data_IF_265381291744
#
_entry.id   IF_265381291744
#
_cell.length_a   1.000
_cell.length_b   1.000
_cell.length_c   1.000
_cell.angle_alpha   90.00
_cell.angle_beta   90.00
_cell.angle_gamma   90.00
#
_symmetry.space_group_name_H-M   'P 1'
#
loop_
_entity.id
_entity.type
_entity.pdbx_description
1 polymer ?
#
# COMPACT_ATOMS: atom_id res chain seq x y z
N UNK A 1 32.12 -0.51 31.17
CA UNK A 1 31.91 -0.27 29.77
C UNK A 1 30.77 0.54 29.69
N UNK A 2 30.37 1.39 29.04
CA UNK A 2 29.19 2.65 29.07
C UNK A 2 28.41 1.60 27.82
N UNK A 3 27.04 1.00 27.74
CA UNK A 3 26.60 0.48 26.71
C UNK A 3 26.82 1.46 25.89
N UNK A 4 27.51 0.65 24.57
CA UNK A 4 27.61 1.44 23.25
C UNK A 4 25.73 1.95 22.88
N UNK A 5 25.24 3.12 22.45
CA UNK A 5 24.42 3.54 22.06
C UNK A 5 23.90 2.54 20.92
N UNK A 6 22.52 2.32 20.87
CA UNK A 6 21.72 1.29 20.17
C UNK A 6 20.80 2.09 18.89
N UNK A 7 20.93 1.73 18.03
CA UNK A 7 19.55 2.44 16.86
C UNK A 7 19.32 1.52 15.99
N UNK A 8 17.93 1.94 15.32
CA UNK A 8 17.25 0.80 14.22
C UNK A 8 16.97 1.91 13.28
N UNK A 9 17.66 1.28 12.14
CA UNK A 9 17.12 2.04 10.68
C UNK A 9 15.75 1.59 10.09
N UNK A 10 14.80 2.43 9.85
CA UNK A 10 13.81 2.31 9.38
C UNK A 10 14.33 2.53 7.31
N UNK A 11 13.51 2.47 6.59
CA UNK A 11 13.74 2.67 5.25
C UNK A 11 12.15 2.75 5.02
N UNK A 12 11.66 3.60 4.18
CA UNK A 12 10.03 4.14 3.88
C UNK A 12 10.74 4.00 2.29
N UNK A 13 10.08 3.44 1.32
CA UNK A 13 10.10 3.32 -0.04
C UNK A 13 9.05 3.32 -0.53
N UNK A 14 8.38 5.00 -0.63
CA UNK A 14 6.84 5.36 -1.50
C UNK A 14 7.15 5.34 -3.01
N UNK A 15 6.23 5.86 -2.92
CA UNK A 15 5.88 6.31 -4.81
C UNK A 15 6.90 7.30 -5.23
N UNK A 16 7.41 8.25 -4.35
CA UNK A 16 7.62 9.38 -4.84
C UNK A 16 9.51 9.70 -3.92
N UNK A 17 9.18 9.58 -2.99
CA UNK A 17 10.30 9.45 -1.95
C UNK A 17 11.15 8.01 -1.31
N UNK A 18 12.30 7.83 -1.29
CA UNK A 18 12.82 6.88 -0.46
C UNK A 18 13.53 7.84 0.89
N UNK A 19 12.90 7.15 1.92
CA UNK A 19 13.02 7.66 3.60
C UNK A 19 14.02 6.67 3.63
N UNK A 20 14.90 7.10 4.73
CA UNK A 20 15.43 6.13 5.53
C UNK A 20 15.65 7.08 7.01
N UNK A 21 14.93 6.47 8.04
CA UNK A 21 15.12 7.25 9.48
C UNK A 21 15.68 6.58 10.93
N UNK A 22 16.24 7.20 11.57
CA UNK A 22 16.97 6.65 12.45
C UNK A 22 16.61 6.35 13.90
N UNK A 23 16.57 5.93 14.86
CA UNK A 23 15.94 5.63 15.97
C UNK A 23 16.58 4.86 17.27
N UNK A 24 16.45 5.81 18.16
CA UNK A 24 16.96 4.79 19.82
C UNK A 24 15.88 3.94 20.15
N UNK A 25 16.28 3.09 20.93
CA UNK A 25 15.64 2.26 21.91
C UNK A 25 14.45 2.71 22.96
N UNK A 26 14.32 4.44 22.80
CA UNK A 26 13.15 4.74 23.23
C UNK A 26 11.91 5.66 22.06
N UNK A 27 12.56 4.82 20.73
CA UNK A 27 12.23 5.45 19.76
C UNK A 27 12.10 7.51 19.17
N UNK A 28 12.95 7.60 19.80
CA UNK A 28 12.85 8.99 19.50
C UNK A 28 13.92 9.03 18.08
N UNK A 29 13.68 9.88 17.47
CA UNK A 29 14.11 10.51 15.99
C UNK A 29 15.84 10.86 16.44
N UNK A 30 16.93 10.68 15.29
CA UNK A 30 17.85 11.10 15.44
C UNK A 30 18.23 11.63 13.96
N UNK A 31 17.68 11.34 13.03
CA UNK A 31 17.98 11.84 11.49
C UNK A 31 17.05 11.17 10.59
N UNK A 32 16.55 11.79 9.47
CA UNK A 32 15.97 11.51 8.80
C UNK A 32 16.78 11.95 7.26
N UNK A 33 17.16 10.95 6.49
CA UNK A 33 17.26 11.41 4.86
C UNK A 33 16.10 11.18 4.37
N UNK A 34 16.23 11.71 2.98
CA UNK A 34 15.31 11.17 1.44
C UNK A 34 16.37 11.88 0.58
N UNK A 35 15.40 10.57 -0.73
CA UNK A 35 15.61 10.84 -2.08
C UNK A 35 14.19 10.95 -2.56
N UNK A 36 14.56 11.67 -4.00
CA UNK A 36 13.42 11.35 -4.79
C UNK A 36 13.51 9.65 -5.55
N UNK A 37 12.29 9.55 -5.89
CA UNK A 37 12.21 8.42 -6.90
C UNK A 37 12.03 8.64 -7.71
N UNK A 38 12.39 8.70 -9.19
CA UNK A 38 11.73 8.95 -10.47
C UNK A 38 10.84 7.58 -10.81
N UNK A 39 9.02 7.63 -11.24
CA UNK A 39 8.88 7.35 -11.89
C UNK A 39 8.99 7.15 -13.31
N UNK A 40 8.84 6.09 -13.93
CA UNK A 40 9.08 6.08 -15.28
C UNK A 40 7.31 5.17 -15.86
N UNK A 41 7.43 6.68 -16.66
CA UNK A 41 6.04 6.42 -17.51
C UNK A 41 6.20 6.20 -18.99
N UNK A 42 6.66 5.23 -19.69
CA UNK A 42 6.90 5.29 -20.98
C UNK A 42 5.99 5.45 -21.79
N UNK A 43 4.75 4.93 -21.50
CA UNK A 43 3.29 4.70 -22.42
C UNK A 43 2.42 5.02 -21.24
N UNK A 44 0.97 5.78 -21.85
CA UNK A 44 0.26 6.02 -20.74
C UNK A 44 -0.81 5.08 -20.19
N UNK A 45 -0.78 4.91 -18.90
CA UNK A 45 -1.12 3.58 -17.87
C UNK A 45 0.01 3.06 -17.55
N UNK A 46 1.23 3.17 -17.95
CA UNK A 46 2.67 2.79 -17.32
C UNK A 46 2.58 3.44 -16.35
N UNK A 47 3.64 2.23 -15.33
CA UNK A 47 4.10 3.16 -14.19
C UNK A 47 5.09 2.05 -13.46
N UNK A 48 6.30 2.32 -14.20
CA UNK A 48 7.93 1.53 -13.94
C UNK A 48 8.90 1.92 -12.97
N UNK A 49 9.57 0.85 -12.27
CA UNK A 49 10.71 1.33 -11.65
C UNK A 49 12.51 0.92 -11.91
N UNK A 50 13.23 1.80 -12.49
CA UNK A 50 14.47 1.40 -12.35
C UNK A 50 15.01 0.28 -10.98
N UNK A 51 15.45 -1.40 -11.27
CA UNK A 51 15.23 -1.72 -10.34
C UNK A 51 16.68 -1.37 -9.72
N UNK A 52 17.33 -1.14 -10.34
CA UNK A 52 19.52 -1.23 -10.33
C UNK A 52 19.67 0.17 -9.58
N UNK A 53 18.99 1.69 -10.11
CA UNK A 53 18.42 2.56 -9.81
C UNK A 53 18.08 2.77 -8.62
N UNK A 54 16.69 2.26 -8.13
CA UNK A 54 15.89 2.24 -6.81
C UNK A 54 16.95 1.22 -5.93
N UNK A 55 18.13 0.47 -6.08
CA UNK A 55 18.73 -0.13 -5.13
C UNK A 55 19.75 0.60 -4.76
N UNK A 56 20.64 1.80 -6.08
CA UNK A 56 21.58 2.79 -5.52
C UNK A 56 21.08 3.52 -5.03
N UNK A 57 19.80 4.43 -4.76
CA UNK A 57 19.15 5.40 -3.92
C UNK A 57 18.98 4.84 -2.47
N UNK A 58 18.42 3.36 -2.72
CA UNK A 58 18.35 3.12 -1.02
C UNK A 58 19.65 3.40 -0.35
N UNK A 59 20.61 2.59 -1.29
CA UNK A 59 21.96 2.73 -0.42
C UNK A 59 22.43 3.79 0.07
N UNK A 60 22.23 4.76 -1.05
CA UNK A 60 23.06 6.44 -0.78
C UNK A 60 22.31 6.92 0.14
N UNK A 61 20.68 6.65 0.47
CA UNK A 61 19.91 7.09 1.08
C UNK A 61 20.10 6.78 2.81
N UNK A 62 20.67 5.65 3.28
CA UNK A 62 21.00 5.24 4.30
C UNK A 62 23.16 5.55 4.74
N UNK A 63 23.76 5.55 3.65
CA UNK A 63 24.50 5.80 3.78
C UNK A 63 24.91 7.62 4.04
N UNK A 64 24.28 8.13 3.22
CA UNK A 64 23.88 9.27 3.34
C UNK A 64 22.94 10.53 4.81
N UNK A 65 22.38 9.06 5.69
CA UNK A 65 21.77 9.34 7.09
C UNK A 65 23.08 9.08 7.78
N UNK A 66 23.77 8.00 7.88
CA UNK A 66 25.24 7.64 8.77
C UNK A 66 26.45 8.93 8.56
N UNK A 67 26.54 9.17 7.55
CA UNK A 67 27.18 10.43 7.61
C UNK A 67 26.86 11.69 8.44
N UNK A 68 25.77 11.77 7.87
CA UNK A 68 25.33 12.97 8.59
C UNK A 68 25.14 13.17 10.03
N UNK A 69 24.31 11.79 10.41
CA UNK A 69 24.41 12.24 12.16
C UNK A 69 25.83 11.37 12.91
N UNK A 70 26.72 11.46 12.22
CA UNK A 70 27.88 10.67 12.35
C UNK A 70 27.65 8.95 13.22
N UNK A 71 26.63 8.61 13.29
CA UNK A 71 26.47 7.30 13.98
C UNK A 71 27.02 5.83 13.04
N UNK A 72 27.69 5.30 13.57
CA UNK A 72 28.55 4.42 12.62
C UNK A 72 27.90 2.95 12.61
N UNK A 73 27.77 2.11 11.43
CA UNK A 73 27.19 0.85 11.53
C UNK A 73 26.48 -0.24 11.87
N UNK A 74 28.03 -0.16 12.82
CA UNK A 74 28.18 -1.00 14.42
C UNK A 74 26.86 -0.98 15.10
N UNK A 75 26.29 0.17 15.58
CA UNK A 75 25.54 0.74 16.58
C UNK A 75 23.91 0.54 15.49
N UNK A 76 23.91 0.17 14.71
CA UNK A 76 22.58 0.11 13.92
C UNK A 76 22.11 -2.03 14.41
N UNK A 77 21.69 -1.69 15.18
CA UNK A 77 21.14 -3.15 15.78
C UNK A 77 20.08 -3.95 14.78
N UNK A 78 19.09 -3.09 14.11
CA UNK A 78 18.35 -4.32 13.31
C UNK A 78 18.01 -2.77 11.80
N UNK A 79 17.17 -3.29 10.99
CA UNK A 79 16.76 -2.26 9.90
C UNK A 79 15.48 -3.10 9.19
N UNK A 80 14.65 -1.99 9.37
CA UNK A 80 13.22 -2.27 8.80
C UNK A 80 12.56 -1.69 7.88
N UNK A 81 12.20 -2.33 6.57
CA UNK A 81 11.85 -1.64 5.50
C UNK A 81 9.92 -1.75 5.54
N UNK A 82 9.64 -0.54 5.27
CA UNK A 82 8.11 -0.18 4.70
C UNK A 82 8.16 0.06 3.42
N UNK A 83 7.55 -0.23 2.63
CA UNK A 83 6.99 0.22 1.18
C UNK A 83 5.85 0.08 0.34
N UNK A 84 5.14 0.62 -0.29
CA UNK A 84 4.45 0.96 -0.92
C UNK A 84 3.63 -1.16 -1.35
N UNK A 85 2.73 -1.05 -1.40
CA UNK A 85 2.25 -2.69 -1.31
C UNK A 85 2.03 -2.54 -3.23
N UNK A 86 1.74 -4.06 -3.06
CA UNK A 86 1.43 -4.75 -4.76
C UNK A 86 2.74 -4.54 -5.87
N UNK A 87 2.40 -4.38 -7.19
CA UNK A 87 3.06 -4.32 -8.09
C UNK A 87 3.86 -5.25 -8.14
N UNK A 88 4.87 -5.52 -8.69
CA UNK A 88 6.30 -6.33 -9.43
C UNK A 88 6.87 -6.58 -10.26
N UNK A 89 7.39 -6.96 -8.73
CA UNK A 89 9.42 -7.21 -9.27
C UNK A 89 10.19 -8.43 -9.36
N UNK A 90 10.54 -8.35 -10.14
CA UNK A 90 11.37 -9.96 -10.41
C UNK A 90 12.28 -9.84 -10.73
N UNK A 91 13.14 -10.86 -10.49
CA UNK A 91 14.27 -11.64 -10.70
C UNK A 91 14.43 -12.69 -11.83
N UNK A 92 15.27 -12.56 -12.74
CA UNK A 92 15.41 -13.89 -13.47
C UNK A 92 16.12 -15.25 -12.83
N UNK A 93 16.15 -16.25 -13.49
CA UNK A 93 16.94 -17.18 -12.79
C UNK A 93 18.32 -17.60 -12.45
N UNK A 94 18.84 -16.40 -12.44
CA UNK A 94 20.48 -16.07 -11.96
C UNK A 94 20.19 -14.98 -11.17
N UNK A 95 19.36 -14.50 -10.22
CA UNK A 95 18.96 -13.36 -9.29
C UNK A 95 19.18 -12.31 -9.86
N UNK A 96 18.90 -12.04 -11.18
CA UNK A 96 19.44 -10.57 -11.59
C UNK A 96 17.83 -9.99 -11.81
N UNK A 97 17.54 -8.59 -11.82
CA UNK A 97 16.51 -7.44 -11.80
C UNK A 97 16.03 -8.26 -13.43
N UNK A 98 15.03 -8.71 -13.61
CA UNK A 98 14.58 -9.18 -15.20
C UNK A 98 13.65 -8.03 -15.61
N UNK A 99 14.54 -6.55 -15.82
CA UNK A 99 13.48 -5.55 -16.19
C UNK A 99 13.17 -4.93 -15.57
N UNK A 100 12.43 -3.45 -15.66
CA UNK A 100 11.84 -3.04 -14.85
C UNK A 100 10.81 -3.32 -13.91
N UNK A 101 10.59 -2.70 -13.09
CA UNK A 101 9.21 -3.49 -11.77
C UNK A 101 8.26 -2.34 -12.29
N UNK A 102 7.28 -3.00 -12.19
CA UNK A 102 5.57 -2.23 -12.22
C UNK A 102 4.99 -2.22 -10.81
N UNK A 103 5.41 -0.59 -10.86
CA UNK A 103 3.61 -0.23 -9.50
C UNK A 103 2.68 -0.65 -9.44
N UNK A 104 2.21 -0.15 -8.64
CA UNK A 104 1.01 -0.82 -8.29
C UNK A 104 -0.56 0.23 -8.70
N UNK A 105 0.37 1.51 -9.01
CA UNK A 105 -0.18 2.39 -10.04
C UNK A 105 -0.85 2.21 -11.25
N UNK A 106 0.17 1.15 -11.45
CA UNK A 106 0.20 0.50 -13.27
C UNK A 106 -1.28 0.02 -13.84
N UNK A 107 -1.20 0.24 -14.80
CA UNK A 107 -2.70 -0.04 -15.32
C UNK A 107 -2.85 -0.50 -16.87
N UNK A 108 -1.55 -1.18 -16.92
CA UNK A 108 -1.30 -1.93 -18.54
C UNK A 108 -2.17 -3.29 -18.12
N UNK A 109 -2.64 -3.59 -17.12
CA UNK A 109 -3.15 -5.02 -17.18
C UNK A 109 -4.98 -4.85 -17.06
N UNK A 110 -5.12 -3.50 -17.39
CA UNK A 110 -6.39 -3.45 -17.26
C UNK A 110 -7.57 -4.01 -18.25
N UNK A 111 -7.31 -4.63 -19.67
CA UNK A 111 -8.14 -5.40 -20.11
C UNK A 111 -8.10 -7.35 -19.81
N UNK A 112 -6.98 -7.43 -19.02
CA UNK A 112 -6.72 -9.00 -18.36
C UNK A 112 -8.09 -8.32 -17.23
N UNK A 113 -8.41 -7.44 -16.34
CA UNK A 113 -8.63 -7.19 -14.73
C UNK A 113 -9.85 -7.27 -15.44
N UNK A 114 -10.58 -6.62 -16.66
CA UNK A 114 -12.34 -6.60 -17.53
C UNK A 114 -12.23 -8.12 -17.74
N UNK A 115 -11.27 -8.52 -18.43
CA UNK A 115 -11.85 -10.05 -19.15
C UNK A 115 -12.29 -10.70 -17.74
N UNK A 116 -11.42 -10.98 -16.60
CA UNK A 116 -11.33 -11.90 -15.67
C UNK A 116 -12.77 -11.15 -14.79
N UNK A 117 -13.54 -10.14 -14.76
CA UNK A 117 -14.33 -9.50 -14.32
C UNK A 117 -15.72 -10.51 -14.85
N UNK A 118 -15.60 -10.13 -16.15
CA UNK A 118 -16.69 -10.96 -16.99
C UNK A 118 -16.84 -12.51 -17.14
N UNK A 119 -15.33 -13.08 -17.23
CA UNK A 119 -15.44 -14.56 -16.72
C UNK A 119 -15.86 -14.93 -14.97
N UNK A 120 -16.39 -14.17 -14.28
CA UNK A 120 -16.59 -14.54 -12.80
C UNK A 120 -15.31 -15.26 -12.35
N UNK A 121 -14.08 -14.59 -12.19
CA UNK A 121 -13.24 -14.37 -11.87
C UNK A 121 -12.76 -14.02 -10.26
N UNK A 122 -13.21 -13.09 -10.07
CA UNK A 122 -13.67 -11.99 -9.02
C UNK A 122 -13.98 -13.19 -7.91
N UNK A 123 -15.50 -13.83 -8.18
CA UNK A 123 -16.65 -14.10 -7.48
C UNK A 123 -15.64 -16.08 -7.06
N UNK A 124 -14.84 -16.52 -7.37
CA UNK A 124 -14.10 -17.39 -7.08
C UNK A 124 -12.53 -17.20 -6.31
N UNK A 125 -11.79 -15.99 -6.48
CA UNK A 125 -10.73 -15.43 -6.02
C UNK A 125 -10.98 -15.04 -4.55
N UNK A 126 -12.37 -14.10 -4.44
CA UNK A 126 -12.15 -13.20 -3.08
C UNK A 126 -12.55 -13.87 -2.03
N UNK A 127 -13.73 -15.37 -1.85
CA UNK A 127 -13.56 -16.44 -0.72
C UNK A 127 -12.09 -16.98 -0.05
N UNK A 128 -11.37 -16.70 -1.34
CA UNK A 128 -10.15 -17.30 -0.95
C UNK A 128 -9.45 -16.50 -0.35
N UNK A 129 -8.98 -15.17 -1.50
CA UNK A 129 -7.79 -14.48 -1.16
C UNK A 129 -8.21 -12.91 -0.31
N UNK A 130 -9.98 -13.22 -0.18
CA UNK A 130 -10.03 -11.97 0.56
C UNK A 130 -9.53 -10.14 -0.20
N UNK A 131 -9.63 -10.63 -1.63
CA UNK A 131 -8.68 -9.45 -2.19
C UNK A 131 -9.67 -8.84 -3.57
N UNK A 132 -9.83 -8.03 -3.87
CA UNK A 132 -10.65 -7.71 -5.12
C UNK A 132 -9.22 -7.54 -6.11
N UNK A 133 -10.15 -7.77 -7.49
CA UNK A 133 -9.23 -7.99 -8.19
C UNK A 133 -8.76 -6.23 -9.00
N UNK A 134 -7.16 -5.71 -8.99
CA UNK A 134 -6.80 -4.71 -9.47
C UNK A 134 -5.54 -4.75 -10.81
N UNK A 135 -5.58 -3.52 -11.25
CA UNK A 135 -4.18 -3.80 -11.97
C UNK A 135 -3.30 -3.45 -12.13
N UNK A 136 -2.67 -3.24 -10.95
CA UNK A 136 -1.65 -3.47 -10.48
C UNK A 136 -1.34 -4.50 -9.13
N UNK A 137 -2.10 -5.26 -9.08
CA UNK A 137 -1.85 -6.42 -8.65
C UNK A 137 -0.85 -7.26 -8.98
N UNK A 138 0.52 -7.90 -8.28
CA UNK A 138 1.17 -8.88 -8.76
C UNK A 138 1.01 -9.78 -9.58
N UNK A 139 -0.99 -10.79 -9.45
CA UNK A 139 -1.13 -11.29 -10.16
C UNK A 139 -1.55 -11.02 -11.45
N UNK A 140 -2.44 -9.64 -11.62
CA UNK A 140 -2.48 -9.07 -12.75
C UNK A 140 -1.37 -8.97 -13.88
N UNK A 141 -0.41 -8.07 -12.95
CA UNK A 141 0.28 -7.61 -13.80
C UNK A 141 1.65 -8.93 -14.40
N UNK A 142 1.70 -10.03 -13.60
CA UNK A 142 2.14 -11.28 -14.29
C UNK A 142 1.31 -12.17 -15.03
N UNK A 143 0.30 -12.00 -15.35
CA UNK A 143 -1.02 -12.48 -16.47
C UNK A 143 -0.44 -11.46 -17.54
N UNK A 144 -0.20 -10.32 -17.14
CA UNK A 144 0.39 -8.87 -18.84
C UNK A 144 1.46 -9.69 -19.52
N UNK A 145 2.16 -9.79 -18.58
CA UNK A 145 4.03 -10.49 -19.12
C UNK A 145 3.99 -11.48 -19.59
N UNK A 146 2.54 -12.44 -18.76
CA UNK A 146 2.93 -14.09 -19.88
C UNK A 146 2.39 -13.73 -21.39
N UNK A 147 1.29 -12.86 -20.88
CA UNK A 147 0.71 -12.32 -22.81
C UNK A 147 1.57 -11.76 -23.99
N UNK A 148 2.20 -10.52 -22.97
CA UNK A 148 2.76 -9.43 -24.14
C UNK A 148 4.58 -9.47 -23.93
N UNK A 149 5.07 -10.36 -23.17
CA UNK A 149 6.47 -10.70 -22.90
C UNK A 149 6.71 -11.96 -22.53
N UNK A 150 6.07 -12.86 -23.59
CA UNK A 150 6.08 -14.54 -23.04
C UNK A 150 7.89 -14.72 -22.98
N UNK A 151 8.97 -14.27 -23.67
CA UNK A 151 10.75 -14.24 -23.19
C UNK A 151 10.43 -14.02 -21.95
N UNK A 152 10.53 -12.36 -21.39
CA UNK A 152 10.94 -12.42 -20.17
C UNK A 152 10.16 -13.36 -18.77
N UNK A 153 8.54 -13.95 -19.28
CA UNK A 153 7.92 -14.39 -18.50
C UNK A 153 8.82 -16.12 -18.17
N UNK A 154 8.98 -16.77 -19.28
CA UNK A 154 10.33 -17.73 -19.26
C UNK A 154 11.38 -17.76 -18.42
N UNK A 155 11.86 -16.57 -18.16
CA UNK A 155 12.91 -16.39 -17.23
C UNK A 155 12.57 -15.75 -15.93
N UNK A 156 11.29 -15.77 -15.40
CA UNK A 156 11.30 -15.16 -14.08
C UNK A 156 11.79 -16.56 -13.45
N UNK A 157 12.72 -15.66 -12.60
CA UNK A 157 12.89 -16.82 -11.53
C UNK A 157 12.91 -16.41 -10.22
N UNK A 158 12.19 -15.58 -9.84
CA UNK A 158 11.99 -15.05 -8.06
C UNK A 158 10.47 -13.84 -8.71
N UNK A 159 9.52 -13.99 -8.05
CA UNK A 159 8.37 -12.83 -7.82
C UNK A 159 8.34 -12.03 -6.50
N UNK A 160 8.66 -11.08 -6.22
CA UNK A 160 8.71 -9.91 -5.22
C UNK A 160 8.19 -8.98 -5.22
N UNK A 161 7.68 -8.11 -4.19
CA UNK A 161 7.32 -6.83 -4.16
C UNK A 161 8.61 -5.82 -3.52
N UNK A 162 8.19 -4.18 -3.95
CA UNK A 162 9.32 -3.22 -3.59
C UNK A 162 10.19 -3.28 -2.35
N UNK A 163 9.62 -3.85 -1.31
CA UNK A 163 9.95 -3.92 0.14
C UNK A 163 11.31 -5.27 0.00
N UNK A 164 10.25 -6.49 -0.53
CA UNK A 164 11.36 -7.90 -0.40
C UNK A 164 12.50 -7.50 -1.65
N UNK A 165 12.44 -6.49 -2.85
CA UNK A 165 13.65 -6.48 -3.51
C UNK A 165 14.56 -5.72 -2.85
N UNK A 166 13.96 -4.77 -2.23
CA UNK A 166 15.18 -3.86 -1.31
C UNK A 166 15.67 -4.93 -0.13
N UNK A 167 15.21 -5.72 0.62
CA UNK A 167 15.45 -6.71 1.23
C UNK A 167 16.72 -7.49 0.70
N UNK A 168 16.23 -8.13 -0.59
CA UNK A 168 17.02 -9.43 -1.20
C UNK A 168 18.30 -8.47 -1.55
N UNK A 169 18.46 -7.16 -1.65
CA UNK A 169 19.73 -6.77 -2.09
C UNK A 169 20.66 -6.08 -0.80
N UNK A 170 19.68 -6.15 0.25
CA UNK A 170 20.72 -5.98 1.65
C UNK A 170 20.87 -7.53 1.83
N UNK A 171 20.22 -8.06 1.79
CA UNK A 171 20.23 -9.84 2.53
C UNK A 171 21.01 -10.94 1.69
N UNK A 172 20.99 -10.53 0.47
CA UNK A 172 20.43 -11.55 -0.36
C UNK A 172 19.71 -12.92 -0.23
N UNK A 173 18.80 -12.93 0.56
CA UNK A 173 17.56 -13.62 0.98
C UNK A 173 16.44 -13.23 0.10
N UNK A 174 15.90 -14.70 -0.57
CA UNK A 174 14.91 -14.07 -0.89
C UNK A 174 13.56 -14.90 -0.16
N UNK A 175 12.19 -13.69 -0.12
CA UNK A 175 11.36 -14.21 0.59
C UNK A 175 9.97 -13.18 -0.15
N UNK A 176 9.02 -13.03 0.61
CA UNK A 176 8.09 -12.23 0.13
C UNK A 176 7.19 -11.63 1.53
N UNK A 177 7.45 -10.76 2.22
CA UNK A 177 6.96 -10.50 3.70
C UNK A 177 5.20 -10.50 3.43
N UNK A 178 4.63 -10.80 4.47
CA UNK A 178 3.04 -11.68 4.55
C UNK A 178 2.27 -10.69 4.64
N UNK A 179 2.10 -9.25 5.21
CA UNK A 179 1.31 -8.49 5.09
C UNK A 179 1.11 -7.80 3.89
N UNK A 180 2.22 -7.89 2.75
CA UNK A 180 2.34 -7.57 1.51
C UNK A 180 1.72 -8.42 0.73
N UNK A 181 2.51 -9.66 0.59
CA UNK A 181 1.81 -10.87 0.01
C UNK A 181 0.47 -11.60 0.17
N UNK A 182 -0.08 -11.20 1.26
CA UNK A 182 -1.39 -11.28 1.57
C UNK A 182 -2.37 -10.53 0.34
N UNK A 183 -1.72 -9.28 -0.30
CA UNK A 183 -2.78 -8.49 -1.46
C UNK A 183 -2.66 -8.89 -2.37
N UNK A 184 -1.87 -9.83 -2.72
CA UNK A 184 -1.38 -10.57 -3.84
C UNK A 184 -2.30 -11.05 -5.19
N UNK A 185 -3.10 -11.44 -4.66
CA UNK A 185 -4.09 -12.36 -5.09
C UNK A 185 -3.48 -13.83 -5.66
N UNK A 186 -2.56 -14.03 -4.52
CA UNK A 186 -1.80 -15.15 -4.75
C UNK A 186 -1.89 -16.12 -3.97
N UNK A 187 -2.31 -15.10 -2.20
CA UNK A 187 -2.09 -16.02 -1.04
C UNK A 187 -3.61 -16.24 -0.51
N UNK A 188 -3.77 -17.72 0.04
CA UNK A 188 -5.01 -17.95 0.63
C UNK A 188 -4.71 -17.53 2.46
N UNK A 189 -5.59 -16.48 2.36
CA UNK A 189 -5.56 -15.77 3.66
C UNK A 189 -6.35 -16.72 4.63
N UNK A 190 -7.39 -17.96 4.55
CA UNK A 190 -7.18 -18.81 5.38
C UNK A 190 -6.29 -19.60 5.91
N UNK A 191 -5.36 -20.14 4.72
CA UNK A 191 -4.18 -21.09 5.04
C UNK A 191 -2.65 -20.46 5.39
N UNK A 192 -2.68 -19.14 5.18
CA UNK A 192 -1.76 -18.61 5.41
C UNK A 192 -0.10 -18.81 4.18
N UNK A 193 -0.78 -18.94 3.70
CA UNK A 193 0.13 -19.64 2.21
C UNK A 193 -0.37 -19.36 0.82
N UNK A 194 0.79 -19.98 0.09
CA UNK A 194 0.36 -19.43 -1.26
C UNK A 194 -0.70 -20.68 -1.45
N UNK A 195 -1.24 -20.57 -2.93
CA UNK A 195 -2.47 -21.43 -3.29
C UNK A 195 -2.34 -21.55 -4.62
N UNK A 196 -1.97 -22.73 -5.18
CA UNK A 196 -1.99 -22.59 -6.46
C UNK A 196 -3.02 -22.97 -7.68
N UNK A 197 -4.20 -23.16 -6.62
CA UNK A 197 -5.35 -22.77 -7.43
C UNK A 197 -5.89 -21.91 -7.83
N UNK A 198 -4.87 -20.52 -6.92
CA UNK A 198 -5.17 -19.07 -7.44
C UNK A 198 -4.41 -19.18 -9.15
N UNK A 199 -3.20 -19.10 -8.83
CA UNK A 199 -2.41 -19.19 -10.14
C UNK A 199 -2.80 -20.04 -11.29
N UNK A 200 -3.69 -20.74 -11.16
CA UNK A 200 -4.33 -22.01 -11.83
C UNK A 200 -5.46 -21.42 -12.68
N UNK A 201 -6.57 -20.34 -11.82
CA UNK A 201 -7.49 -19.85 -12.16
C UNK A 201 -7.33 -18.40 -12.69
N UNK A 202 -6.30 -17.84 -12.17
CA UNK A 202 -5.30 -16.72 -13.24
C UNK A 202 -4.93 -17.17 -14.58
N UNK A 203 -4.50 -18.41 -14.98
CA UNK A 203 -4.20 -18.57 -15.55
C UNK A 203 -2.50 -18.48 -15.75
N UNK A 204 -1.96 -18.39 -15.01
CA UNK A 204 -0.20 -18.18 -14.42
C UNK A 204 0.15 -19.09 -13.76
N UNK A 205 -0.51 -20.32 -13.68
CA UNK A 205 0.26 -21.57 -12.60
C UNK A 205 1.93 -21.99 -12.81
N UNK A 206 2.56 -21.73 -14.50
CA UNK A 206 3.99 -21.62 -14.22
C UNK A 206 4.78 -20.75 -13.47
N UNK A 207 4.42 -19.87 -12.70
CA UNK A 207 5.01 -19.00 -11.79
C UNK A 207 5.37 -19.63 -10.21
N UNK A 208 4.25 -20.81 -9.97
CA UNK A 208 4.46 -21.26 -8.60
C UNK A 208 5.96 -21.54 -7.95
N UNK A 209 5.96 -21.98 -8.97
CA UNK A 209 8.53 -22.70 -8.79
C UNK A 209 8.90 -21.20 -8.17
N UNK A 210 8.60 -19.96 -8.69
CA UNK A 210 8.85 -18.49 -8.16
C UNK A 210 8.56 -17.70 -7.41
N UNK A 211 7.70 -18.66 -6.66
CA UNK A 211 7.12 -17.69 -5.37
C UNK A 211 8.13 -17.90 -4.38
N UNK A 212 8.34 -17.12 -4.21
CA UNK A 212 9.46 -17.61 -2.68
C UNK A 212 8.89 -17.78 -1.34
N UNK A 213 9.50 -18.04 -0.32
CA UNK A 213 9.20 -18.24 1.03
C UNK A 213 8.42 -16.86 1.64
N UNK A 214 7.22 -17.79 2.46
CA UNK A 214 6.90 -16.49 2.98
C UNK A 214 7.62 -15.83 4.36
N UNK A 215 8.23 -14.36 4.49
CA UNK A 215 8.44 -14.16 5.76
C UNK A 215 7.64 -13.44 6.23
N UNK A 216 7.34 -13.28 8.22
CA UNK A 216 6.96 -12.38 8.63
C UNK A 216 7.27 -11.07 8.87
N UNK A 217 6.15 -10.10 8.87
CA UNK A 217 6.59 -8.42 9.41
C UNK A 217 8.01 -8.38 10.37
N UNK A 218 8.08 -9.41 11.94
CA UNK A 218 9.56 -8.70 12.44
C UNK A 218 9.78 -9.93 12.56
N UNK A 219 9.82 -10.98 11.37
CA UNK A 219 10.55 -12.33 11.23
C UNK A 219 12.06 -11.92 11.12
N UNK A 220 13.28 -12.09 11.24
CA UNK A 220 14.59 -11.95 10.54
C UNK A 220 14.31 -12.59 9.12
N UNK A 221 14.27 -11.84 7.94
CA UNK A 221 14.51 -11.55 6.86
C UNK A 221 15.89 -11.92 6.14
N UNK A 222 16.56 -11.82 6.84
CA UNK A 222 17.93 -12.22 6.77
C UNK A 222 19.21 -10.83 7.56
N UNK A 223 20.72 -11.03 6.96
CA UNK A 223 21.55 -10.26 7.24
C UNK A 223 22.16 -9.15 6.29
N UNK A 224 22.32 -8.04 6.69
CA UNK A 224 23.14 -7.26 5.84
C UNK A 224 24.68 -8.13 5.63
N UNK A 225 24.46 -8.26 4.37
CA UNK A 225 25.88 -8.55 3.39
C UNK A 225 26.80 -7.83 3.67
N UNK A 226 28.05 -8.77 3.27
CA UNK A 226 29.30 -7.45 3.21
C UNK A 226 29.52 -6.94 2.07
N UNK A 227 28.80 -7.42 1.01
CA UNK A 227 28.43 -6.33 -0.30
C UNK A 227 27.70 -4.78 0.01
N UNK A 228 26.85 -5.03 0.74
CA UNK A 228 25.58 -4.18 0.92
C UNK A 228 25.93 -3.31 2.01
N UNK A 229 26.92 -3.84 3.28
CA UNK A 229 27.54 -2.94 4.29
C UNK A 229 28.56 -1.97 3.24
N UNK A 230 29.15 -2.45 2.44
CA UNK A 230 30.18 -1.80 1.85
C UNK A 230 29.85 -0.44 0.70
N UNK A 231 28.58 -0.59 0.43
CA UNK A 231 27.87 0.80 0.12
C UNK A 231 27.14 1.65 0.55
N UNK A 232 26.36 1.01 1.78
CA UNK A 232 25.50 1.51 2.55
C UNK A 232 26.33 2.05 4.03
N UNK A 233 27.34 1.67 4.48
CA UNK A 233 27.78 2.13 5.72
C UNK A 233 27.55 1.22 7.17
N UNK A 234 26.55 0.39 6.37
CA UNK A 234 25.83 -0.56 7.84
C UNK A 234 27.31 -1.94 7.95
N UNK A 235 27.19 -2.50 9.46
CA UNK A 235 27.86 -3.36 9.20
C UNK A 235 27.12 -4.70 8.87
N UNK A 236 28.02 -5.73 8.48
CA UNK A 236 27.89 -7.05 7.85
C UNK A 236 27.23 -7.61 8.83
N UNK A 237 25.75 -8.68 8.68
CA UNK A 237 25.65 -9.21 10.00
C UNK A 237 24.44 -8.86 10.97
N UNK A 238 24.32 -7.57 10.48
CA UNK A 238 23.30 -6.48 10.83
C UNK A 238 21.90 -7.01 10.62
N UNK A 239 21.19 -7.69 11.67
CA UNK A 239 19.86 -8.14 11.16
C UNK A 239 18.77 -6.96 10.15
N UNK A 240 18.09 -7.93 9.43
CA UNK A 240 17.09 -7.10 8.82
C UNK A 240 15.66 -8.03 8.89
N UNK A 241 14.30 -7.17 9.24
CA UNK A 241 13.22 -8.05 9.73
C UNK A 241 12.49 -8.37 7.92
N UNK A 242 11.35 -8.90 7.88
CA UNK A 242 11.02 -8.96 7.12
C UNK A 242 10.30 -7.72 6.40
N UNK A 243 9.87 -6.40 7.20
CA UNK A 243 9.13 -5.57 6.84
C UNK A 243 7.50 -5.21 6.90
N UNK A 244 7.61 -3.95 6.32
CA UNK A 244 5.20 -4.04 5.93
C UNK A 244 5.25 -3.00 5.02
N UNK A 245 4.39 -3.62 4.15
CA UNK A 245 3.54 -2.55 3.66
C UNK A 245 2.64 -1.41 4.05
N UNK A 246 3.32 -0.36 3.46
CA UNK A 246 3.16 0.95 4.01
C UNK A 246 1.82 1.41 4.81
N UNK A 247 0.31 0.80 4.21
CA UNK A 247 -0.97 1.33 4.78
C UNK A 247 -0.68 0.09 5.97
N UNK A 248 -0.41 -0.55 6.06
CA UNK A 248 -0.53 -1.56 7.68
C UNK A 248 0.79 -0.79 8.40
N UNK A 249 1.67 -0.64 7.84
CA UNK A 249 2.93 0.27 8.31
C UNK A 249 1.78 1.73 9.24
N UNK A 250 1.13 2.40 8.73
CA UNK A 250 0.47 3.68 9.35
C UNK A 250 -0.38 3.32 9.99
N UNK A 251 -1.12 2.43 9.80
CA UNK A 251 -2.22 1.67 10.90
C UNK A 251 -1.78 1.21 12.27
N UNK A 252 0.24 0.72 12.06
CA UNK A 252 0.20 0.37 13.23
C UNK A 252 1.14 1.81 14.19
N UNK A 253 1.18 2.56 13.34
CA UNK A 253 1.77 4.21 13.83
C UNK A 253 0.57 4.52 14.32
N UNK A 254 -0.65 4.89 13.66
CA UNK A 254 -1.88 5.45 14.28
C UNK A 254 -2.46 4.65 15.47
N UNK A 255 -1.72 3.77 15.71
CA UNK A 255 -1.91 3.35 17.46
C UNK A 255 -3.36 2.37 17.21
N UNK A 256 -3.44 1.66 16.22
CA UNK A 256 -4.88 0.87 16.48
C UNK A 256 -4.57 -0.15 17.05
N UNK A 257 -5.62 -0.46 18.17
CA UNK A 257 -5.24 -1.58 19.11
C UNK A 257 -6.81 -2.17 19.13
N UNK A 258 -7.82 -1.98 18.45
CA UNK A 258 -8.71 -2.57 18.92
C UNK A 258 -9.71 -2.42 17.48
N UNK A 259 -11.08 -3.35 17.44
CA UNK A 259 -11.75 -3.01 16.68
C UNK A 259 -12.98 -2.13 16.43
N UNK A 260 -12.94 -1.40 17.36
CA UNK A 260 -13.70 -0.22 17.65
C UNK A 260 -12.82 1.14 17.19
N UNK A 261 -12.09 1.56 16.75
CA UNK A 261 -11.22 2.40 16.27
C UNK A 261 -10.57 1.99 14.70
N UNK A 262 -10.86 3.17 13.81
CA UNK A 262 -10.77 3.29 12.28
C UNK A 262 -9.68 4.64 12.19
N UNK A 263 -8.82 3.68 10.94
CA UNK A 263 -8.00 4.77 10.74
C UNK A 263 -8.09 5.63 9.42
N UNK A 264 -8.38 6.88 9.30
CA UNK A 264 -9.06 7.80 8.30
C UNK A 264 -7.83 8.10 7.27
N UNK A 265 -6.98 7.99 5.93
CA UNK A 265 -5.91 8.39 5.28
C UNK A 265 -6.69 9.67 4.44
N UNK A 266 -6.55 10.76 4.62
CA UNK A 266 -6.91 11.51 3.57
C UNK A 266 -5.60 12.33 2.32
N UNK A 267 -5.15 11.24 2.00
CA UNK A 267 -3.63 11.64 0.95
C UNK A 267 -4.69 11.82 -0.60
N UNK A 268 -3.57 11.53 -1.85
CA UNK A 268 -3.90 11.20 -3.16
C UNK A 268 -5.17 10.35 -3.01
N UNK A 269 -5.17 9.39 -2.24
CA UNK A 269 -6.07 8.19 -2.64
C UNK A 269 -6.58 8.51 -0.83
N UNK A 270 -7.76 7.88 -0.99
CA UNK A 270 -8.69 7.87 0.10
C UNK A 270 -8.48 6.34 0.73
N UNK A 271 -8.20 6.05 2.17
CA UNK A 271 -7.88 4.99 2.57
C UNK A 271 -8.38 5.27 4.26
N UNK A 272 -9.76 3.92 4.19
CA UNK A 272 -9.95 4.02 5.45
C UNK A 272 -9.65 2.38 5.92
N UNK A 273 -8.85 2.19 6.98
CA UNK A 273 -8.92 1.47 7.01
C UNK A 273 -8.99 0.62 9.18
N UNK A 274 -9.56 -0.30 9.06
CA UNK A 274 -9.31 -1.19 10.63
C UNK A 274 -8.86 -2.70 11.20
N UNK A 275 -8.49 -2.75 12.39
CA UNK A 275 -8.07 -3.90 12.54
C UNK A 275 -9.16 -5.37 13.03
N UNK A 276 -8.59 -6.63 12.67
CA UNK A 276 -9.72 -7.20 13.35
C UNK A 276 -9.02 -8.75 13.92
N UNK A 277 -10.14 -9.52 14.21
CA UNK A 277 -9.30 -10.52 14.63
C UNK A 277 -10.31 -12.07 13.91
N UNK A 278 -9.82 -12.29 13.14
CA UNK A 278 -10.17 -13.49 12.31
C UNK A 278 -11.12 -12.81 10.93
N UNK A 279 -11.72 -14.04 10.04
CA UNK A 279 -11.98 -13.22 8.85
C UNK A 279 -13.58 -13.41 8.81
N UNK A 280 -14.43 -12.83 8.91
CA UNK A 280 -15.90 -12.68 8.68
C UNK A 280 -16.40 -13.78 7.41
N UNK A 281 -17.16 -14.23 7.12
CA UNK A 281 -18.14 -14.92 6.64
C UNK A 281 -19.23 -13.58 6.03
N UNK A 282 -19.47 -13.97 4.79
CA UNK A 282 -20.98 -12.86 4.36
C UNK A 282 -20.45 -11.29 4.88
N UNK A 283 -19.90 -10.64 4.03
CA UNK A 283 -19.57 -9.56 4.07
C UNK A 283 -20.65 -8.86 3.48
N UNK A 284 -20.96 -7.52 3.59
CA UNK A 284 -21.82 -6.94 3.34
C UNK A 284 -21.37 -6.45 1.41
N UNK A 285 -19.55 -5.56 1.74
CA UNK A 285 -18.97 -5.61 1.03
C UNK A 285 -18.29 -5.87 0.61
N UNK A 286 -17.44 -6.39 -0.48
CA UNK A 286 -15.94 -7.39 -0.85
C UNK A 286 -14.76 -6.02 -0.89
N UNK A 287 -14.48 -6.65 0.79
CA UNK A 287 -13.44 -5.88 1.37
C UNK A 287 -12.16 -5.74 1.03
N UNK A 288 -11.29 -5.36 1.41
CA UNK A 288 -9.74 -5.82 0.86
C UNK A 288 -9.25 -5.94 2.71
N UNK A 289 -8.77 -7.23 2.64
CA UNK A 289 -8.05 -8.20 4.11
C UNK A 289 -6.78 -8.06 3.78
N UNK A 290 -5.79 -7.25 4.27
CA UNK A 290 -4.75 -8.04 4.43
C UNK A 290 -3.89 -8.86 5.60
N UNK A 291 -3.03 -9.32 6.02
CA UNK A 291 -2.66 -10.07 6.62
C UNK A 291 -1.97 -8.67 7.92
N UNK A 292 -2.31 -8.89 8.89
CA UNK A 292 -1.73 -7.26 9.95
C UNK A 292 -0.35 -8.14 10.66
N UNK A 293 0.13 -7.09 11.24
CA UNK A 293 1.51 -7.50 11.93
C UNK A 293 1.78 -8.49 13.42
N UNK A 294 0.42 -8.63 13.94
CA UNK A 294 0.42 -9.60 14.79
C UNK A 294 -0.23 -10.71 14.38
N UNK A 295 -0.14 -11.75 14.69
CA UNK A 295 -0.42 -13.30 14.44
C UNK A 295 -1.98 -13.24 14.66
N UNK A 296 -2.82 -13.75 13.88
CA UNK A 296 -4.71 -13.72 14.01
C UNK A 296 -5.41 -12.28 13.75
N UNK A 297 -4.31 -11.16 13.70
CA UNK A 297 -4.53 -10.17 13.22
C UNK A 297 -4.71 -10.36 11.75
N UNK A 298 -6.01 -8.83 11.14
CA UNK A 298 -6.17 -8.71 9.99
C UNK A 298 -6.48 -6.79 9.76
N UNK A 299 -5.95 -6.50 8.81
CA UNK A 299 -5.89 -5.23 8.27
C UNK A 299 -7.05 -5.47 7.39
N UNK A 300 -8.53 -4.78 7.53
CA UNK A 300 -9.58 -4.41 6.75
C UNK A 300 -9.65 -3.17 6.04
N UNK A 301 -9.46 -2.44 5.08
CA UNK A 301 -9.83 -0.87 4.39
C UNK A 301 -10.50 -1.36 3.08
N UNK A 302 -11.06 -0.35 2.76
CA UNK A 302 -12.00 0.18 1.80
C UNK A 302 -10.75 1.79 1.17
N UNK A 303 -10.55 1.89 -0.23
CA UNK A 303 -9.96 3.22 -0.46
C UNK A 303 -10.20 3.12 -2.07
N UNK A 304 -9.77 5.01 -2.38
CA UNK A 304 -10.47 4.89 -3.86
C UNK A 304 -9.11 5.82 -3.76
N UNK A 305 -9.19 5.65 -5.79
CA UNK A 305 -8.26 6.75 -6.24
C UNK A 305 -8.52 8.26 -6.01
N UNK A 306 -8.94 8.30 -4.96
CA UNK A 306 -9.60 9.98 -5.68
C UNK A 306 -9.70 10.35 -3.91
N UNK A 307 -9.31 11.63 -3.16
CA UNK A 307 -9.30 12.04 -2.35
C UNK A 307 -8.33 13.78 -2.48
N UNK A 308 -7.11 14.04 -1.73
CA UNK A 308 -6.86 16.08 -1.75
C UNK A 308 -6.51 15.90 -3.23
N UNK A 309 -6.00 15.01 -3.58
CA UNK A 309 -5.15 15.17 -4.87
C UNK A 309 -6.39 16.03 -6.24
N UNK A 310 -7.81 15.77 -5.69
CA UNK A 310 -8.68 16.39 -6.51
C UNK A 310 -8.25 18.34 -6.79
N UNK A 311 -8.15 18.44 -4.92
CA UNK A 311 -7.90 20.22 -5.02
C UNK A 311 -6.41 20.41 -5.68
N UNK A 312 -5.43 19.38 -5.21
CA UNK A 312 -4.35 20.18 -5.54
C UNK A 312 -4.29 20.29 -7.21
N UNK A 313 -4.98 19.30 -7.84
CA UNK A 313 -4.99 19.38 -9.13
C UNK A 313 -5.60 20.77 -9.75
N UNK A 314 -6.92 21.07 -9.33
CA UNK A 314 -7.88 21.93 -8.98
C UNK A 314 -7.25 23.36 -8.97
N UNK A 315 -6.60 23.94 -8.05
CA UNK A 315 -5.90 24.49 -7.34
C UNK A 315 -4.85 25.09 -8.68
N UNK A 316 -3.96 24.01 -8.95
CA UNK A 316 -2.75 24.18 -9.89
C UNK A 316 -3.37 24.36 -11.25
N UNK A 317 -4.73 24.83 -11.79
CA UNK A 317 -5.51 25.02 -12.65
C UNK A 317 -5.75 26.75 -12.40
N UNK A 318 -5.89 26.93 -11.13
CA UNK A 318 -6.55 28.22 -11.29
C UNK A 318 -5.69 28.89 -10.30
N UNK A 319 -4.45 29.27 -10.55
CA UNK A 319 -3.23 30.02 -9.78
C UNK A 319 -2.69 29.82 -8.62
N UNK A 320 -2.26 28.41 -8.67
CA UNK A 320 -1.73 28.20 -7.25
C UNK A 320 -1.89 28.87 -6.01
N UNK A 321 -3.53 28.39 -5.70
CA UNK A 321 -3.51 29.27 -4.50
C UNK A 321 -3.34 28.34 -3.22
N UNK A 322 -2.46 28.98 -2.11
CA UNK A 322 -2.22 28.49 -0.58
C UNK A 322 -2.87 27.95 -0.07
N UNK A 323 -3.20 26.82 0.65
CA UNK A 323 -4.45 26.34 1.42
C UNK A 323 -4.44 27.20 2.42
N UNK A 324 -3.90 28.70 3.19
CA UNK A 324 -4.73 29.67 3.77
C UNK A 324 -5.66 29.94 3.37
N UNK A 325 -5.06 30.40 2.00
CA UNK A 325 -6.14 31.22 1.23
C UNK A 325 -7.39 30.67 1.06
N UNK A 326 -7.59 29.47 0.76
CA UNK A 326 -8.30 28.57 0.20
C UNK A 326 -9.55 28.56 1.67
N UNK A 327 -8.43 27.81 3.29
CA UNK A 327 -9.46 27.99 4.11
C UNK A 327 -9.80 29.01 4.34
N UNK A 328 -9.24 30.00 4.50
CA UNK A 328 -10.19 31.47 4.44
C UNK A 328 -11.51 32.04 3.75
N UNK A 329 -11.68 31.70 2.29
CA UNK A 329 -12.23 31.52 1.54
C UNK A 329 -13.46 30.35 1.70
N UNK A 330 -13.00 29.77 2.06
CA UNK A 330 -14.09 28.73 2.67
C UNK A 330 -14.74 29.11 3.68
N UNK A 331 -14.12 29.38 5.02
CA UNK A 331 -14.48 29.41 6.21
C UNK A 331 -15.73 31.04 6.15
N UNK A 332 -15.53 31.63 5.35
CA UNK A 332 -16.13 33.20 5.21
C UNK A 332 -17.19 32.69 4.68
N UNK A 333 -17.63 31.09 3.76
CA UNK A 333 -18.87 30.84 3.94
C UNK A 333 -20.28 30.55 4.64
N UNK A 334 -21.21 30.73 4.82
CA UNK A 334 -22.51 29.83 5.47
C UNK A 334 -22.35 28.92 5.56
N UNK A 335 -22.40 28.06 6.95
CA UNK A 335 -22.30 26.50 7.04
C UNK A 335 -23.90 26.32 6.19
N UNK A 336 -23.23 25.07 5.37
CA UNK A 336 -24.57 24.43 4.33
C UNK A 336 -25.50 24.98 3.66
N UNK A 337 -24.55 26.42 3.00
CA UNK A 337 -25.57 27.46 2.62
C UNK A 337 -25.28 27.18 0.88
N UNK A 338 -25.01 25.70 0.38
CA UNK A 338 -24.70 25.82 -0.76
C UNK A 338 -25.20 24.86 -1.36
N UNK A 339 -25.68 24.62 -2.59
CA UNK A 339 -26.39 23.65 -2.78
C UNK A 339 -25.57 23.07 -4.25
N UNK A 340 -24.21 23.23 -4.87
CA UNK A 340 -23.08 23.13 -5.15
C UNK A 340 -22.86 21.93 -4.74
N UNK A 341 -22.58 20.72 -5.73
CA UNK A 341 -21.83 19.67 -5.25
C UNK A 341 -20.53 19.33 -6.19
N UNK A 342 -19.60 18.63 -5.68
CA UNK A 342 -18.71 18.31 -6.70
C UNK A 342 -18.28 16.52 -6.21
N UNK A 343 -18.68 15.65 -7.68
CA UNK A 343 -17.93 15.05 -7.77
C UNK A 343 -16.77 14.34 -8.17
N UNK A 344 -15.75 13.58 -6.95
CA UNK A 344 -14.10 13.61 -6.99
C UNK A 344 -14.02 12.65 -7.53
N UNK A 345 -14.67 12.25 -8.46
CA UNK A 345 -13.84 11.28 -9.29
C UNK A 345 -12.97 11.40 -10.52
N UNK A 346 -11.81 12.32 -10.29
CA UNK A 346 -10.79 12.70 -11.68
C UNK A 346 -9.67 12.02 -11.67
N UNK A 347 -9.22 11.14 -10.55
CA UNK A 347 -8.58 10.02 -11.14
C UNK A 347 -8.82 8.46 -10.91
N UNK A 348 -10.49 8.36 -11.44
CA UNK A 348 -11.19 6.91 -11.42
C UNK A 348 -12.19 7.13 -9.97
N UNK A 349 -12.89 5.93 -10.26
CA UNK A 349 -13.99 5.84 -9.02
C UNK A 349 -13.93 4.08 -8.89
N UNK A 350 -14.27 4.13 -7.16
CA UNK A 350 -15.00 2.44 -7.15
C UNK A 350 -16.25 1.92 -7.15
N UNK A 351 -17.21 3.02 -7.35
CA UNK A 351 -18.20 3.31 -7.65
C UNK A 351 -18.94 2.73 -9.46
N UNK A 352 -17.85 2.65 -9.94
CA UNK A 352 -18.27 2.21 -11.48
C UNK A 352 -16.77 3.46 -12.41
N UNK A 353 -16.65 2.25 -13.51
CA UNK A 353 -15.13 2.65 -13.97
C UNK A 353 -14.98 3.80 -15.48
N UNK A 354 -16.76 4.03 -15.61
CA UNK A 354 -17.06 5.47 -15.99
C UNK A 354 -17.56 6.42 -15.43
N UNK A 355 -17.03 6.45 -14.14
CA UNK A 355 -17.42 7.81 -13.26
C UNK A 355 -16.53 8.79 -13.56
N UNK A 356 -16.97 9.93 -14.05
CA UNK A 356 -15.67 11.41 -13.63
C UNK A 356 -16.52 11.96 -12.69
N UNK A 357 -15.43 12.75 -12.81
CA UNK A 357 -15.80 14.33 -11.95
C UNK A 357 -16.56 15.41 -12.74
N UNK A 358 -17.01 15.86 -11.50
CA UNK A 358 -17.84 17.00 -12.24
C UNK A 358 -18.65 17.85 -10.86
N UNK A 359 -18.79 19.38 -11.30
CA UNK A 359 -19.62 19.99 -10.38
C UNK A 359 -21.05 20.25 -10.74
N UNK A 360 -22.40 19.76 -10.21
CA UNK A 360 -23.40 19.72 -10.47
C UNK A 360 -24.33 21.05 -9.44
N UNK A 361 -25.22 21.45 -9.95
CA UNK A 361 -26.40 22.31 -9.27
C UNK A 361 -25.55 23.84 -9.34
N UNK A 362 -24.85 23.95 -10.23
CA UNK A 362 -24.10 25.40 -10.60
C UNK A 362 -25.11 26.38 -11.06
N UNK A 363 -24.61 28.02 -10.05
CA UNK A 363 -25.72 28.93 -10.10
C UNK A 363 -24.95 30.18 -10.24
N UNK A 364 -25.49 31.39 -11.07
CA UNK A 364 -24.79 32.83 -11.07
C UNK A 364 -24.06 33.13 -9.77
N UNK A 365 -24.73 32.81 -8.29
CA UNK A 365 -24.36 33.40 -6.88
C UNK A 365 -23.43 32.23 -6.80
N UNK A 366 -23.17 31.54 -7.21
CA UNK A 366 -21.74 30.91 -7.17
C UNK A 366 -20.33 31.58 -7.28
N UNK A 367 -19.57 31.65 -6.25
CA UNK A 367 -18.38 32.54 -6.14
C UNK A 367 -17.34 31.19 -5.75
N UNK A 368 -16.28 31.52 -6.40
CA UNK A 368 -14.85 30.95 -6.84
C UNK A 368 -14.86 29.92 -5.06
N UNK A 369 -15.00 30.55 -4.08
CA UNK A 369 -15.32 30.32 -2.53
C UNK A 369 -15.73 29.31 -2.75
N UNK A 370 -17.55 28.96 -3.25
CA UNK A 370 -18.18 27.71 -3.50
C UNK A 370 -18.23 26.44 -3.84
N UNK A 371 -17.31 26.89 -5.11
CA UNK A 371 -16.42 26.13 -5.82
C UNK A 371 -15.76 25.21 -5.17
N UNK A 372 -14.71 26.07 -4.35
CA UNK A 372 -13.27 25.56 -3.51
C UNK A 372 -14.26 24.92 -2.17
N UNK A 373 -15.29 25.22 -1.77
CA UNK A 373 -16.24 24.13 -0.39
C UNK A 373 -16.78 22.71 -1.35
N UNK A 374 -17.53 23.17 -2.49
CA UNK A 374 -17.78 21.85 -2.78
C UNK A 374 -16.69 20.96 -3.01
N UNK A 375 -15.51 21.03 -3.80
CA UNK A 375 -14.77 20.27 -3.68
C UNK A 375 -14.31 19.41 -2.36
N UNK A 376 -14.33 20.08 -1.22
CA UNK A 376 -13.76 19.92 0.10
C UNK A 376 -15.00 18.67 0.54
N UNK A 377 -16.33 19.19 0.36
CA UNK A 377 -17.26 18.43 0.82
C UNK A 377 -17.64 17.31 -0.13
N UNK A 378 -17.34 17.30 -1.46
CA UNK A 378 -17.17 15.77 -2.29
C UNK A 378 -16.25 14.93 -1.69
N UNK A 379 -14.97 15.54 -1.80
CA UNK A 379 -13.75 14.73 -1.11
C UNK A 379 -14.41 14.07 0.23
N UNK A 380 -14.82 14.68 1.20
CA UNK A 380 -15.29 14.33 2.68
C UNK A 380 -16.50 13.06 2.03
N UNK A 381 -17.43 13.84 1.60
CA UNK A 381 -18.74 12.66 1.11
C UNK A 381 -18.58 11.11 0.33
N UNK A 382 -17.13 11.26 -0.22
CA UNK A 382 -16.59 10.15 -0.80
C UNK A 382 -15.88 9.09 0.32
N UNK A 383 -14.69 10.06 1.28
CA UNK A 383 -14.53 9.51 2.52
C UNK A 383 -15.59 8.63 3.22
N UNK A 384 -16.65 9.76 3.54
CA UNK A 384 -17.94 8.77 4.66
C UNK A 384 -18.58 7.83 3.69
N UNK A 385 -18.57 7.64 2.51
CA UNK A 385 -19.36 6.37 1.48
C UNK A 385 -17.90 5.21 2.10
N UNK A 386 -16.59 4.98 2.10
CA UNK A 386 -15.89 4.10 2.67
C UNK A 386 -16.21 3.91 4.33
N UNK A 387 -16.21 5.23 5.07
CA UNK A 387 -16.22 4.90 6.49
C UNK A 387 -17.31 4.31 6.94
N UNK A 388 -18.45 4.47 6.09
CA UNK A 388 -19.97 4.18 6.73
C UNK A 388 -20.02 2.63 6.26
N UNK A 389 -19.24 2.26 5.13
CA UNK A 389 -18.86 0.99 5.11
C UNK A 389 -18.39 0.20 6.10
N UNK A 390 -17.40 0.98 6.38
CA UNK A 390 -16.00 0.47 7.31
C UNK A 390 -17.08 0.17 8.69
N UNK A 391 -17.72 1.02 9.16
CA UNK A 391 -18.82 1.46 9.93
C UNK A 391 -19.59 0.21 10.52
N UNK A 392 -19.90 -0.04 9.11
CA UNK A 392 -20.81 -1.15 8.70
C UNK A 392 -20.26 -2.98 9.44
N UNK A 393 -18.93 -2.85 8.92
CA UNK A 393 -18.09 -4.16 9.52
C UNK A 393 -17.50 -4.25 10.96
N UNK A 394 -17.34 -2.96 11.38
CA UNK A 394 -16.95 -3.16 12.68
C UNK A 394 -17.68 -2.79 13.63
N UNK A 395 -19.03 -2.61 13.47
CA UNK A 395 -20.36 -2.02 14.57
C UNK A 395 -20.45 -3.94 14.97
N UNK A 396 -20.28 -4.05 16.24
CA UNK A 396 -21.09 -5.69 16.35
C UNK A 396 -22.31 -6.03 15.45
N UNK A 397 -22.64 -6.70 14.75
CA UNK A 397 -23.95 -7.37 14.73
C UNK A 397 -24.50 -7.60 15.88
N UNK A 398 -25.62 -7.13 16.13
CA UNK A 398 -26.01 -8.06 17.71
C UNK A 398 -26.57 -9.37 17.67
N UNK A 399 -26.03 -9.85 18.32
CA UNK A 399 -26.11 -11.64 17.95
C UNK A 399 -27.67 -11.84 18.33
N UNK A 400 -28.09 -13.11 17.98
CA UNK A 400 -29.43 -13.40 18.13
C UNK A 400 -29.60 -13.32 19.85
N UNK A 401 -30.05 -12.54 20.10
CA UNK A 401 -30.55 -11.96 21.27
C UNK A 401 -31.12 -13.13 22.12
N UNK A 402 -29.69 -13.54 23.25
CA UNK A 402 -30.06 -14.28 23.89
C UNK A 402 -31.26 -14.12 24.91
N UNK A 403 -32.52 -14.56 24.48
CA UNK A 403 -33.80 -14.58 25.17
C UNK A 403 -33.17 -14.98 26.83
N UNK A 404 -32.72 -14.33 27.53
CA UNK A 404 -33.19 -14.06 29.22
C UNK A 404 -34.57 -14.67 29.45
N UNK A 405 -34.39 -16.24 29.53
CA UNK A 405 -35.84 -16.49 29.73
C UNK A 405 -36.22 -15.67 31.19
N UNK A 406 -37.51 -15.03 31.72
CA UNK A 406 -37.80 -14.92 32.90
C UNK A 406 -38.45 -15.75 33.44
N UNK A 407 -37.53 -15.98 34.72
CA UNK A 407 -37.24 -16.91 35.81
C UNK A 407 -37.18 -18.19 36.17
N UNK A 408 -36.10 -18.06 37.21
CA UNK A 408 -36.27 -18.86 38.30
C UNK A 408 -35.20 -18.75 39.50
N UNK A 409 -36.56 -17.96 40.54
CA UNK A 409 -36.57 -18.49 41.56
C UNK A 409 -36.75 -19.56 42.38
#
# INVERSE_FOLDING_TARGET
MSEKARFWLGIDCGGTYLKAGLYDAQGREHGINRQSLQTLSPLPGYAERDMDQLWQQCAATIAGLLQRTGIHGEQIKGVGISAQGKGLFLLDKQDRPLGHAMLSSDRRALAIVQRWQQDGIPEKLYPVTRQTLWTGHPASLLRWVKENEPQRYAQIGCVMMGHDYLRWCLTGVKGCEESNISESNLYNMTSGQYDPRLTQWLGIGEIDSALPPVVGSAEKGGEITPQAAAITGLAAGTPVVGGLFDVVSTALCAGIEDEFTLNAVMGTWAVTSGITHGLRDHEAHPYVYGRYVNDGQYIVHEASPTSSGNLEWFTAQWGELSFDEINQAVASLPKAGSGLFFLPFLYGSNAGLEMTCGFYGMQALHTRAHLLQAIYEGVVFSHMTHLNRMRERFTPRAGPARHRRPGAL
#
